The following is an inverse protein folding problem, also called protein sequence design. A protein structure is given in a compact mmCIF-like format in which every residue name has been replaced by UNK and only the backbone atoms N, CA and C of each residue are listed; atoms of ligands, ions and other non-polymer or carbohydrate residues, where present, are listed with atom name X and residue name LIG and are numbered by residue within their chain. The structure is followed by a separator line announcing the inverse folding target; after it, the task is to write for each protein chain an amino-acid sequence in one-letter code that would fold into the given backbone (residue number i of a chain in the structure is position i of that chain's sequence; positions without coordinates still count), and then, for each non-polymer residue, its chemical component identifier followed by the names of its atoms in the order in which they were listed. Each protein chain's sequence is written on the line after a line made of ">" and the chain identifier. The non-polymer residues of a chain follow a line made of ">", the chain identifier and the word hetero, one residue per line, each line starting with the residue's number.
data_IF_154271851631
#
_entry.id   IF_154271851631
#
_cell.length_a   1.000
_cell.length_b   1.000
_cell.length_c   1.000
_cell.angle_alpha   90.00
_cell.angle_beta   90.00
_cell.angle_gamma   90.00
#
_symmetry.space_group_name_H-M   'P 1'
#
loop_
_entity.id
_entity.type
_entity.pdbx_description
1 polymer ?
#
# COMPACT_ATOMS: atom_id res chain seq x y z
N UNK A 1 -6.22 15.42 10.71
CA UNK A 1 -6.98 14.05 10.88
C UNK A 1 -6.20 12.99 10.60
N UNK A 2 -5.76 12.54 11.57
CA UNK A 2 -4.99 11.13 11.26
C UNK A 2 -5.56 9.93 10.45
N UNK A 3 -5.75 9.77 9.31
CA UNK A 3 -5.87 8.75 8.50
C UNK A 3 -5.70 7.73 8.62
N UNK A 4 -6.86 6.92 9.56
CA UNK A 4 -6.91 5.18 9.72
C UNK A 4 -7.25 4.59 9.33
N UNK A 5 -6.38 3.49 8.72
CA UNK A 5 -6.35 2.41 8.33
C UNK A 5 -7.38 1.52 8.63
N UNK A 6 -8.11 1.02 7.90
CA UNK A 6 -9.17 0.29 8.65
C UNK A 6 -8.69 -1.58 8.10
N UNK A 7 -9.20 -2.26 8.57
CA UNK A 7 -9.13 -3.56 8.14
C UNK A 7 -10.02 -3.80 6.74
N UNK A 8 -11.06 -3.37 6.62
CA UNK A 8 -11.99 -3.76 5.59
C UNK A 8 -11.28 -2.91 4.79
N UNK A 9 -10.13 -1.46 4.73
CA UNK A 9 -9.68 -1.02 3.60
C UNK A 9 -8.58 -2.64 3.15
N UNK A 10 -7.58 -2.92 3.90
CA UNK A 10 -6.41 -3.59 3.92
C UNK A 10 -7.22 -4.86 3.10
N UNK A 11 -8.31 -5.28 3.39
CA UNK A 11 -8.95 -6.38 2.86
C UNK A 11 -9.36 -6.14 1.50
N UNK A 12 -9.96 -5.00 1.33
CA UNK A 12 -9.88 -4.32 -0.09
C UNK A 12 -8.74 -4.67 -0.88
N UNK A 13 -7.76 -3.61 -0.17
CA UNK A 13 -6.42 -3.88 -0.95
C UNK A 13 -5.86 -5.09 -1.34
N UNK A 14 -5.83 -6.08 -0.85
CA UNK A 14 -5.77 -7.25 -0.60
C UNK A 14 -6.14 -8.29 -1.66
N UNK A 15 -7.53 -8.17 -1.54
CA UNK A 15 -8.35 -9.11 -2.66
C UNK A 15 -8.12 -8.20 -3.58
N UNK A 16 -7.58 -6.79 -4.13
CA UNK A 16 -7.31 -6.38 -5.72
C UNK A 16 -5.95 -7.25 -6.20
N UNK A 17 -5.26 -6.72 -5.15
CA UNK A 17 -3.86 -7.34 -4.86
C UNK A 17 -3.86 -9.11 -5.82
N UNK A 18 -4.70 -10.13 -4.62
CA UNK A 18 -4.81 -11.20 -5.07
C UNK A 18 -5.76 -11.53 -6.17
N UNK A 19 -6.20 -10.54 -7.15
CA UNK A 19 -6.93 -10.98 -8.26
C UNK A 19 -6.07 -10.41 -9.90
N UNK A 20 -4.79 -9.65 -9.46
CA UNK A 20 -3.72 -9.55 -10.05
C UNK A 20 -2.37 -10.06 -9.96
N UNK A 21 -1.91 -10.84 -9.33
CA UNK A 21 -0.90 -10.65 -8.65
C UNK A 21 0.85 -10.31 -9.62
N UNK A 22 1.29 -9.77 -9.11
CA UNK A 22 2.79 -9.44 -9.29
C UNK A 22 2.24 -8.26 -10.94
N UNK A 23 0.85 -7.97 -11.10
CA UNK A 23 0.76 -7.09 -12.28
C UNK A 23 -0.17 -5.97 -11.81
N UNK A 24 -0.45 -5.92 -10.47
CA UNK A 24 -0.93 -4.67 -9.78
C UNK A 24 0.21 -3.85 -9.46
N UNK A 25 -0.18 -2.23 -9.70
CA UNK A 25 0.67 -1.23 -8.94
C UNK A 25 -0.41 -0.11 -8.33
N UNK A 26 -0.11 0.68 -7.63
CA UNK A 26 -1.25 1.49 -6.51
C UNK A 26 -1.90 2.53 -7.84
N UNK A 27 -1.59 2.72 -8.93
CA UNK A 27 -2.53 3.17 -9.85
C UNK A 27 -3.58 2.46 -10.27
N UNK A 28 -3.35 1.09 -9.80
CA UNK A 28 -4.82 -0.11 -10.55
C UNK A 28 -5.73 -0.17 -9.30
N UNK A 29 -5.17 0.10 -8.34
CA UNK A 29 -6.24 0.28 -7.47
C UNK A 29 -6.99 1.14 -7.13
N UNK A 30 -8.12 0.29 -7.32
CA UNK A 30 -9.79 1.25 -6.62
C UNK A 30 -9.67 2.08 -5.63
N UNK A 31 -10.09 3.34 -5.70
CA UNK A 31 -9.96 3.65 -4.16
C UNK A 31 -9.63 5.07 -4.56
N UNK A 32 -9.42 6.22 -3.21
CA UNK A 32 -8.53 6.74 -2.92
C UNK A 32 -7.32 6.51 -3.02
N UNK A 33 -6.08 6.64 -3.79
CA UNK A 33 -4.60 6.81 -3.86
C UNK A 33 -3.73 6.16 -2.06
N UNK A 34 -4.48 7.57 -1.69
CA UNK A 34 -3.10 7.79 -0.52
C UNK A 34 -4.01 6.93 0.72
N UNK A 35 -5.08 6.52 0.53
CA UNK A 35 -5.15 5.39 1.60
C UNK A 35 -5.35 4.62 1.29
N UNK A 36 -4.51 3.67 0.05
CA UNK A 36 -3.83 2.61 -0.93
C UNK A 36 -3.08 2.46 -0.32
N UNK A 37 -2.09 3.49 -0.43
CA UNK A 37 -0.92 3.98 -0.73
C UNK A 37 -0.57 3.53 1.22
N UNK A 38 -1.30 3.82 1.80
CA UNK A 38 -1.43 3.63 3.46
C UNK A 38 -1.70 1.79 4.17
N UNK A 39 -2.50 1.61 3.05
CA UNK A 39 -3.15 0.52 3.33
C UNK A 39 -1.86 -0.64 2.69
N UNK A 40 -1.58 -0.52 1.40
CA UNK A 40 -0.52 -1.50 0.77
C UNK A 40 0.75 -1.38 2.18
N UNK A 41 1.26 -0.12 2.54
CA UNK A 41 2.70 -0.15 3.52
C UNK A 41 2.36 -0.72 4.90
N UNK A 42 1.09 -0.93 5.44
CA UNK A 42 0.60 -1.83 6.51
C UNK A 42 0.55 -2.89 5.90
N UNK A 43 -0.01 -3.11 4.90
CA UNK A 43 0.26 -4.94 4.47
C UNK A 43 1.15 -5.76 4.29
N UNK A 44 2.65 -4.75 3.77
CA UNK A 44 3.64 -4.79 3.40
C UNK A 44 4.39 -5.03 4.94
N UNK A 45 4.29 -4.28 6.00
CA UNK A 45 4.50 -4.27 7.59
C UNK A 45 4.37 -5.49 8.06
N UNK A 46 2.86 -5.81 7.74
CA UNK A 46 2.18 -6.92 7.98
C UNK A 46 2.83 -8.14 7.41
N UNK A 47 3.98 -8.34 6.40
CA UNK A 47 4.74 -9.65 5.36
C UNK A 47 3.69 -10.42 4.77
N UNK A 48 2.02 -9.31 4.68
CA UNK A 48 0.93 -10.12 3.87
C UNK A 48 1.62 -9.51 2.22
N UNK A 49 2.36 -8.93 1.92
CA UNK A 49 2.48 -8.52 0.45
C UNK A 49 3.97 -8.29 0.01
N UNK A 50 4.52 -8.36 -1.00
CA UNK A 50 5.96 -7.98 -1.95
C UNK A 50 5.68 -7.62 -3.05
N UNK A 51 6.68 -6.94 -3.21
CA UNK A 51 6.78 -5.70 -4.96
C UNK A 51 7.69 -4.90 -4.77
N UNK A 52 7.61 -4.07 -5.58
CA UNK A 52 8.81 -2.86 -5.40
C UNK A 52 8.01 -1.80 -4.88
N UNK A 53 8.71 -1.12 -3.74
CA UNK A 53 7.80 -0.03 -2.85
C UNK A 53 8.82 1.37 -3.12
N UNK A 54 8.45 2.34 -3.17
CA UNK A 54 9.23 3.50 -3.40
C UNK A 54 8.95 4.45 -2.03
N UNK A 55 9.81 4.50 -0.92
CA UNK A 55 9.36 5.16 0.32
C UNK A 55 9.09 6.66 -0.25
N UNK A 56 8.27 8.01 0.28
CA UNK A 56 8.87 9.27 0.15
C UNK A 56 9.21 10.01 1.40
N UNK A 57 10.36 10.24 1.08
CA UNK A 57 11.30 10.88 1.60
C UNK A 57 11.21 12.38 1.84
N UNK A 58 10.17 12.70 1.24
CA UNK A 58 9.92 14.12 1.17
C UNK A 58 8.92 15.12 2.39
N UNK A 59 8.10 13.79 2.92
CA UNK A 59 7.41 14.28 3.80
C UNK A 59 7.86 14.49 5.36
N UNK A 60 7.66 16.29 5.52
CA UNK A 60 7.99 16.49 6.99
C UNK A 60 7.72 15.59 8.15
N UNK A 61 8.06 14.65 8.97
CA UNK A 61 7.68 14.11 9.92
C UNK A 61 7.87 12.61 9.28
N UNK A 62 8.57 12.28 8.31
CA UNK A 62 8.83 10.72 8.08
C UNK A 62 10.12 10.04 8.42
N UNK A 63 10.44 10.68 9.68
CA UNK A 63 11.55 10.06 9.67
C UNK A 63 11.45 7.93 10.33
N UNK A 64 10.38 7.72 9.81
CA UNK A 64 10.24 5.96 10.03
C UNK A 64 9.88 5.71 8.78
N UNK A 65 10.00 6.55 7.68
CA UNK A 65 9.22 5.18 6.20
C UNK A 65 7.90 5.23 6.72
N UNK A 66 7.05 5.64 6.88
CA UNK A 66 5.47 5.37 6.94
C UNK A 66 4.92 6.04 5.56
N UNK A 67 5.23 6.27 4.82
CA UNK A 67 4.61 6.76 3.84
C UNK A 67 5.41 6.27 2.56
N UNK A 68 4.44 5.97 1.31
CA UNK A 68 4.91 5.35 0.13
C UNK A 68 4.87 6.48 -0.70
N UNK A 69 5.39 6.71 -1.60
CA UNK A 69 5.12 7.63 -3.03
C UNK A 69 4.50 6.72 -4.11
N UNK A 70 4.96 5.62 -3.65
CA UNK A 70 4.96 4.56 -5.32
C UNK A 70 5.01 3.02 -4.83
N UNK A 71 4.40 2.49 -5.34
CA UNK A 71 4.08 1.01 -5.20
C UNK A 71 3.80 -0.01 -6.91
N UNK A 72 4.68 -0.90 -7.01
CA UNK A 72 3.92 -1.74 -8.23
C UNK A 72 4.75 -3.07 -8.23
N UNK A 73 4.17 -4.37 -8.77
CA UNK A 73 4.14 -5.56 -8.93
C UNK A 73 3.72 -6.15 -7.29
N UNK A 74 2.57 -5.56 -7.12
CA UNK A 74 2.39 -6.51 -5.79
C UNK A 74 1.84 -7.72 -6.00
N UNK A 75 2.36 -8.37 -5.12
CA UNK A 75 1.69 -9.84 -5.03
C UNK A 75 1.43 -10.41 -3.48
N UNK A 76 0.43 -11.18 -3.00
CA UNK A 76 0.42 -11.74 -2.05
C UNK A 76 1.72 -12.56 -1.70
N UNK A 77 2.12 -12.71 -0.33
CA UNK A 77 3.17 -13.46 -0.19
C UNK A 77 2.49 -15.24 0.56
#
# INVERSE_FOLDING_TARGET
>A
MTLEVTEALLDSVLQQIAANPGTTAICNLAGERQLNLLAVRELRRRGLISGVFMDDSTEPGDHHGRFLLDAARLKQV
#
